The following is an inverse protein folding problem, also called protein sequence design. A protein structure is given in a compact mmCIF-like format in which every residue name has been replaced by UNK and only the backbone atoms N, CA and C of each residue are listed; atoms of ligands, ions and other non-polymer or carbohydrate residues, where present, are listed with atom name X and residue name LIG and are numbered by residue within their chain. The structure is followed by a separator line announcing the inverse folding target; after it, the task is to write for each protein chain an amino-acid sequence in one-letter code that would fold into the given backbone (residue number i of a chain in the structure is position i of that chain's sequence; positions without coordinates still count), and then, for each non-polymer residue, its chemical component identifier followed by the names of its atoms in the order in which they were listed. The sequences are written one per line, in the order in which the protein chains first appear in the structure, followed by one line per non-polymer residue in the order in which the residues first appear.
data_IF_667409024572
#
_entry.id   IF_667409024572
#
_cell.length_a   1.000
_cell.length_b   1.000
_cell.length_c   1.000
_cell.angle_alpha   90.00
_cell.angle_beta   90.00
_cell.angle_gamma   90.00
#
_symmetry.space_group_name_H-M   'P 1'
#
loop_
_entity.id
_entity.type
_entity.pdbx_description
1 polymer ?
#
# COMPACT_ATOMS: atom_id res chain seq x y z
N UNK A 1 -6.91 -11.37 16.91
CA UNK A 1 -7.11 -10.41 16.00
C UNK A 1 -7.18 -10.75 15.11
N UNK A 2 -8.52 -10.65 14.32
CA UNK A 2 -9.14 -11.54 13.46
C UNK A 2 -8.87 -10.85 11.68
N UNK A 3 -8.16 -11.54 10.67
CA UNK A 3 -7.46 -10.76 9.63
C UNK A 3 -8.15 -9.86 9.01
N UNK A 4 -9.32 -9.62 9.33
CA UNK A 4 -10.40 -8.61 8.59
C UNK A 4 -10.40 -7.21 9.71
N UNK A 5 -9.77 -7.41 10.49
CA UNK A 5 -9.37 -6.70 12.39
C UNK A 5 -7.97 -5.58 11.42
N UNK A 6 -7.65 -6.57 11.25
CA UNK A 6 -6.31 -6.18 10.96
C UNK A 6 -6.03 -5.13 9.22
N UNK A 7 -6.53 -5.65 8.32
CA UNK A 7 -7.02 -5.37 6.98
C UNK A 7 -8.00 -3.75 7.33
N UNK A 8 -9.21 -3.71 7.97
CA UNK A 8 -9.38 -2.24 8.60
C UNK A 8 -8.72 -1.58 8.76
N UNK A 9 -7.88 -1.45 10.16
CA UNK A 9 -6.95 -0.60 10.61
C UNK A 9 -6.35 -0.36 9.20
N UNK A 10 -5.39 -1.18 8.61
CA UNK A 10 -4.31 -0.82 7.26
C UNK A 10 -5.22 0.11 6.12
N UNK A 11 -6.55 -0.26 6.22
CA UNK A 11 -7.46 0.81 5.40
C UNK A 11 -7.18 2.17 5.71
N UNK A 12 -6.79 2.78 6.36
CA UNK A 12 -6.49 4.53 7.25
C UNK A 12 -5.23 4.86 6.85
N UNK A 13 -4.13 4.32 6.21
CA UNK A 13 -3.43 4.39 5.41
C UNK A 13 -3.78 5.68 4.74
N UNK A 14 -2.58 6.44 4.21
CA UNK A 14 -2.84 7.25 3.18
C UNK A 14 -2.06 7.16 2.17
N UNK A 15 -2.92 6.78 1.19
CA UNK A 15 -2.23 6.47 -0.19
C UNK A 15 -2.47 7.94 -1.51
N UNK A 16 -1.73 7.59 -2.30
CA UNK A 16 -1.76 9.07 -3.25
C UNK A 16 -2.45 8.09 -5.06
N UNK A 17 -3.55 8.88 -5.48
CA UNK A 17 -4.31 8.74 -6.25
C UNK A 17 -4.42 9.61 -7.33
N UNK A 18 -4.18 9.50 -8.83
CA UNK A 18 -4.69 10.37 -9.54
C UNK A 18 -6.26 9.95 -9.97
N UNK A 19 -7.09 11.02 -9.58
CA UNK A 19 -8.78 11.47 -10.22
C UNK A 19 -8.93 11.57 -11.67
N UNK A 20 -9.68 10.40 -11.85
CA UNK A 20 -10.10 10.71 -13.49
C UNK A 20 -11.36 12.07 -13.40
N UNK A 21 -11.76 12.43 -12.29
CA UNK A 21 -12.75 13.53 -12.02
C UNK A 21 -12.52 14.98 -11.45
N UNK A 22 -13.20 15.59 -11.90
CA UNK A 22 -13.24 17.08 -11.42
C UNK A 22 -14.33 17.17 -9.99
N UNK A 23 -14.13 17.28 -8.85
CA UNK A 23 -14.57 17.83 -7.31
C UNK A 23 -13.75 19.11 -6.70
N UNK A 24 -14.15 20.36 -6.92
CA UNK A 24 -13.42 21.53 -6.75
C UNK A 24 -13.20 21.56 -5.00
N UNK A 25 -14.94 21.23 -4.17
CA UNK A 25 -14.77 21.23 -2.86
C UNK A 25 -13.91 20.25 -2.22
N UNK A 26 -13.68 20.81 -0.86
CA UNK A 26 -13.39 20.10 -0.16
C UNK A 26 -14.42 18.77 0.16
N UNK A 27 -14.29 17.82 1.03
CA UNK A 27 -15.01 16.90 1.33
C UNK A 27 -14.69 16.51 2.74
N UNK A 28 -15.69 17.18 3.73
CA UNK A 28 -15.17 17.41 5.02
C UNK A 28 -15.53 16.48 5.77
N UNK A 29 -14.59 15.44 5.92
CA UNK A 29 -15.33 14.18 6.74
C UNK A 29 -14.81 14.54 8.54
N UNK A 30 -15.30 13.37 9.17
CA UNK A 30 -15.52 13.75 10.37
C UNK A 30 -13.91 13.19 11.11
N UNK A 31 -12.97 12.47 10.39
CA UNK A 31 -11.40 12.75 10.66
C UNK A 31 -11.20 13.23 9.97
N UNK A 32 -11.25 14.15 9.43
CA UNK A 32 -10.26 15.57 8.66
C UNK A 32 -11.34 15.56 6.67
N UNK A 33 -10.41 16.40 6.17
CA UNK A 33 -11.06 17.01 4.91
C UNK A 33 -10.25 16.08 3.71
N UNK A 34 -10.60 15.61 2.96
CA UNK A 34 -10.28 15.08 1.26
C UNK A 34 -10.86 16.01 0.24
N UNK A 35 -9.94 16.04 -0.62
CA UNK A 35 -9.61 16.72 -1.91
C UNK A 35 -8.90 18.07 -2.00
N UNK A 36 -9.47 19.33 -2.72
CA UNK A 36 -10.00 18.89 -3.85
C UNK A 36 -9.57 17.95 -4.70
N UNK A 37 -10.55 17.43 -5.82
CA UNK A 37 -10.12 16.22 -6.80
C UNK A 37 -10.06 17.23 -7.66
N UNK A 38 -8.75 17.24 -8.52
CA UNK A 38 -8.35 17.67 -10.26
C UNK A 38 -8.19 16.75 -10.87
N UNK A 39 -8.98 16.10 -12.24
CA UNK A 39 -8.71 15.31 -12.95
C UNK A 39 -7.21 15.51 -13.30
N UNK A 40 -6.37 13.97 -13.41
CA UNK A 40 -4.68 14.01 -13.49
C UNK A 40 -3.74 15.10 -12.29
N UNK A 41 -4.39 15.41 -11.22
CA UNK A 41 -3.54 15.57 -10.39
C UNK A 41 -3.57 14.64 -9.29
N UNK A 42 -2.49 14.23 -8.44
CA UNK A 42 -2.14 13.31 -7.78
C UNK A 42 -2.77 14.02 -6.57
N UNK A 43 -3.25 13.38 -5.80
CA UNK A 43 -3.84 14.01 -4.36
C UNK A 43 -3.74 12.48 -3.44
N UNK A 44 -3.30 12.84 -2.09
CA UNK A 44 -3.56 11.77 -1.34
C UNK A 44 -4.99 11.50 -0.34
N UNK A 45 -5.33 10.71 -0.46
CA UNK A 45 -6.41 10.18 0.33
C UNK A 45 -6.25 8.37 1.09
N UNK A 46 -6.95 8.30 2.01
CA UNK A 46 -7.28 6.97 3.24
C UNK A 46 -7.88 6.05 2.02
N UNK A 47 -6.59 4.72 2.26
CA UNK A 47 -7.02 3.38 1.40
C UNK A 47 -8.23 3.07 1.28
N UNK A 48 -9.07 3.14 2.30
CA UNK A 48 -10.71 2.68 1.96
C UNK A 48 -10.71 3.34 0.77
N UNK A 49 -10.82 4.86 0.76
CA UNK A 49 -11.49 5.82 -0.23
C UNK A 49 -10.59 5.50 -1.72
N UNK A 50 -9.29 5.41 -1.43
CA UNK A 50 -8.62 4.95 -3.08
C UNK A 50 -8.97 3.62 -3.49
N UNK A 51 -9.70 2.73 -3.15
CA UNK A 51 -9.85 0.93 -3.70
C UNK A 51 -11.64 1.71 -3.87
N UNK A 52 -12.27 2.25 -3.26
CA UNK A 52 -14.06 2.90 -3.91
C UNK A 52 -14.14 3.32 -4.91
N UNK A 53 -12.70 4.65 -5.31
CA UNK A 53 -12.55 5.30 -6.04
C UNK A 53 -11.94 4.22 -7.25
N UNK A 54 -11.34 3.62 -7.51
CA UNK A 54 -10.61 2.26 -8.49
C UNK A 54 -11.77 1.47 -8.80
N UNK A 55 -12.51 0.78 -7.21
CA UNK A 55 -13.38 0.01 -8.17
C UNK A 55 -14.34 0.51 -8.80
N UNK A 56 -14.45 2.15 -8.76
CA UNK A 56 -15.64 2.87 -9.45
C UNK A 56 -15.20 3.46 -10.96
N UNK A 57 -13.60 2.73 -11.59
CA UNK A 57 -12.67 3.34 -12.15
C UNK A 57 -12.81 4.79 -12.65
N UNK A 58 -12.79 5.86 -11.47
CA UNK A 58 -12.51 7.34 -11.01
C UNK A 58 -11.45 7.83 -10.48
N UNK A 59 -10.22 6.93 -10.64
CA UNK A 59 -8.81 6.89 -9.96
C UNK A 59 -7.87 6.12 -11.29
N UNK A 60 -6.56 6.55 -11.33
CA UNK A 60 -5.72 5.70 -11.03
C UNK A 60 -4.90 5.56 -10.16
N UNK A 61 -4.62 4.18 -9.67
CA UNK A 61 -3.47 4.08 -8.35
C UNK A 61 -2.18 4.75 -8.04
N UNK A 62 -1.42 5.30 -7.67
CA UNK A 62 0.01 5.69 -7.67
C UNK A 62 0.46 4.62 -6.67
N UNK A 63 1.45 3.52 -7.34
CA UNK A 63 2.39 2.69 -6.07
C UNK A 63 3.09 3.35 -5.28
N UNK A 64 2.85 3.09 -4.04
CA UNK A 64 4.14 3.66 -3.15
C UNK A 64 5.43 3.43 -3.42
N UNK A 65 6.18 4.12 -3.34
CA UNK A 65 7.43 4.29 -3.40
C UNK A 65 8.23 3.20 -3.03
N UNK A 66 8.03 2.70 -1.93
CA UNK A 66 8.82 1.46 -1.49
C UNK A 66 8.17 0.31 -1.82
N UNK A 67 6.99 0.38 -2.63
CA UNK A 67 6.44 -0.87 -3.81
C UNK A 67 7.45 -1.08 -4.34
N UNK A 68 7.96 -0.09 -5.44
CA UNK A 68 9.10 -0.25 -6.56
C UNK A 68 9.98 -1.72 -6.64
N UNK A 69 9.98 -2.66 -7.06
CA UNK A 69 11.14 -3.50 -6.88
C UNK A 69 12.35 -3.46 -6.47
N UNK A 70 12.88 -2.65 -6.96
CA UNK A 70 14.40 -1.69 -6.35
C UNK A 70 14.66 -2.45 -5.47
N UNK A 71 13.58 -1.07 -4.38
CA UNK A 71 13.33 -1.14 -3.36
C UNK A 71 12.97 -2.28 -2.20
N UNK A 72 12.40 -3.03 -2.82
CA UNK A 72 11.31 -4.17 -2.46
C UNK A 72 12.79 -5.70 -2.26
N UNK A 73 13.68 -5.41 -3.27
CA UNK A 73 14.88 -5.90 -3.60
C UNK A 73 15.92 -5.68 -2.29
N UNK A 74 16.41 -4.45 -2.35
CA UNK A 74 17.24 -3.60 -1.49
C UNK A 74 16.55 -4.59 -0.31
N UNK A 75 15.85 -4.12 0.32
CA UNK A 75 14.97 -4.03 1.87
C UNK A 75 15.16 -6.22 1.81
N UNK A 76 14.95 -7.05 1.00
CA UNK A 76 14.90 -8.18 1.31
C UNK A 76 16.22 -8.54 1.36
N UNK A 77 17.48 -8.04 1.30
CA UNK A 77 18.76 -8.09 1.29
C UNK A 77 18.93 -7.97 2.51
N UNK A 78 18.59 -6.49 2.76
CA UNK A 78 19.15 -5.92 3.81
C UNK A 78 18.40 -6.31 5.49
N UNK A 79 17.02 -7.29 5.01
CA UNK A 79 16.77 -7.44 6.35
C UNK A 79 17.07 -9.56 6.04
N UNK A 80 17.67 -9.86 5.42
CA UNK A 80 18.75 -10.96 5.54
C UNK A 80 19.73 -10.55 5.72
N UNK A 81 20.80 -9.86 5.79
CA UNK A 81 22.20 -9.49 6.22
C UNK A 81 21.77 -9.14 7.70
N UNK A 82 21.10 -8.45 8.35
CA UNK A 82 20.85 -7.78 9.68
C UNK A 82 20.32 -9.21 10.72
N UNK A 83 20.85 -9.26 11.58
CA UNK A 83 20.66 -10.29 13.05
C UNK A 83 19.29 -10.07 13.18
N UNK A 84 18.90 -8.65 13.23
CA UNK A 84 17.65 -7.98 13.85
C UNK A 84 16.68 -7.52 12.87
N UNK A 85 15.58 -7.41 13.04
CA UNK A 85 14.41 -7.10 12.20
C UNK A 85 14.90 -5.67 11.66
N UNK A 86 14.81 -5.09 10.35
CA UNK A 86 14.87 -4.10 10.07
C UNK A 86 13.57 -2.88 10.02
N UNK A 87 13.93 -1.77 10.23
CA UNK A 87 12.26 -0.77 10.06
C UNK A 87 11.89 -1.34 8.62
N UNK A 88 10.75 -1.51 8.62
CA UNK A 88 9.74 -1.57 7.55
C UNK A 88 9.54 -0.20 6.88
N UNK A 89 9.07 0.46 5.91
CA UNK A 89 8.64 1.53 5.50
C UNK A 89 6.64 2.05 5.88
N UNK A 90 6.37 0.69 6.17
CA UNK A 90 4.80 0.84 6.35
C UNK A 90 4.71 -0.29 7.24
N UNK A 91 4.12 0.32 8.60
CA UNK A 91 3.81 -1.13 9.59
C UNK A 91 2.59 -1.95 8.93
N UNK A 92 1.90 -1.60 8.27
CA UNK A 92 0.85 -2.55 7.67
C UNK A 92 1.83 -3.05 5.92
N UNK A 93 2.37 -3.23 5.63
CA UNK A 93 3.40 -3.30 4.39
C UNK A 93 2.46 -4.09 3.25
N UNK A 94 1.72 -5.56 4.91
CA UNK A 94 1.48 -6.76 3.99
C UNK A 94 -0.38 -6.02 3.79
N UNK A 95 -0.72 -5.80 4.46
CA UNK A 95 -2.26 -5.41 4.34
C UNK A 95 -2.23 -4.88 2.67
N UNK A 96 -1.27 -3.71 3.20
CA UNK A 96 -1.30 -2.66 1.65
C UNK A 96 -1.10 -3.14 0.55
N UNK A 97 -0.08 -4.28 0.64
CA UNK A 97 0.06 -4.35 -0.68
C UNK A 97 -0.73 -5.68 -0.96
N UNK A 98 -1.49 -6.52 -0.40
CA UNK A 98 -2.67 -7.13 -0.77
C UNK A 98 -3.68 -6.29 -1.27
N UNK A 99 -3.97 -5.27 -0.59
CA UNK A 99 -5.23 -4.38 -1.25
C UNK A 99 -5.26 -3.72 -2.20
N UNK A 100 -3.82 -2.66 -2.32
CA UNK A 100 -3.07 -2.53 -3.58
C UNK A 100 -2.93 -2.90 -5.47
N UNK A 101 -2.66 -4.44 -4.64
CA UNK A 101 -2.46 -5.32 -6.34
C UNK A 101 -3.21 -6.08 -6.17
N UNK A 102 -4.62 -6.35 -5.28
CA UNK A 102 -6.12 -6.61 -6.17
C UNK A 102 -6.57 -5.64 -6.61
N UNK A 103 -6.57 -4.44 -6.64
CA UNK A 103 -7.45 -3.62 -7.29
C UNK A 103 -6.52 -2.92 -8.81
N UNK A 104 -5.43 -2.53 -8.07
CA UNK A 104 -4.54 -2.14 -8.69
C UNK A 104 -4.01 -2.67 -9.51
N UNK A 105 -4.25 -3.75 -10.59
CA UNK A 105 -3.80 -4.84 -11.53
C UNK A 105 -3.15 -3.60 -12.79
N UNK A 106 -3.68 -3.03 -13.23
CA UNK A 106 -3.81 -2.32 -14.41
C UNK A 106 -2.72 -1.73 -14.53
N UNK A 107 -2.60 -0.59 -13.02
CA UNK A 107 -1.81 0.62 -12.77
C UNK A 107 -0.43 0.05 -12.52
N UNK A 108 0.05 -0.86 -11.50
CA UNK A 108 1.00 -1.75 -11.14
C UNK A 108 2.32 -2.19 -11.94
N UNK A 109 2.98 -1.62 -12.82
CA UNK A 109 4.18 -2.53 -13.51
C UNK A 109 4.83 -3.78 -12.71
N UNK A 110 4.80 -4.71 -13.56
CA UNK A 110 5.52 -5.87 -12.35
C UNK A 110 4.82 -6.78 -11.45
N UNK A 111 3.29 -6.75 -11.13
CA UNK A 111 2.82 -6.84 -9.90
C UNK A 111 3.21 -8.29 -9.59
N UNK A 112 3.62 -9.35 -10.26
CA UNK A 112 3.95 -10.89 -10.06
C UNK A 112 5.06 -10.58 -9.68
N UNK A 113 6.17 -10.22 -9.62
CA UNK A 113 7.38 -10.12 -9.07
C UNK A 113 6.95 -8.97 -8.09
N UNK A 114 5.96 -8.01 -7.51
CA UNK A 114 5.91 -7.35 -6.62
C UNK A 114 5.41 -8.32 -6.02
N UNK A 115 4.51 -8.98 -6.04
CA UNK A 115 4.31 -9.85 -4.82
C UNK A 115 4.45 -10.86 -4.45
N UNK A 116 5.60 -11.38 -5.17
CA UNK A 116 6.48 -12.34 -4.89
C UNK A 116 7.19 -11.74 -3.86
N UNK A 117 8.17 -10.75 -3.84
CA UNK A 117 9.62 -10.02 -3.54
C UNK A 117 8.56 -9.87 -1.96
N UNK A 118 7.63 -9.65 -1.71
CA UNK A 118 6.80 -8.64 -0.42
C UNK A 118 6.44 -10.27 0.00
N UNK A 119 5.85 -11.24 -0.43
CA UNK A 119 6.09 -12.41 0.12
C UNK A 119 7.24 -13.34 1.02
N UNK A 120 8.53 -13.19 -0.09
CA UNK A 120 9.93 -13.18 0.23
C UNK A 120 9.79 -13.01 1.39
N UNK A 121 10.13 -11.86 1.65
CA UNK A 121 10.20 -10.62 2.78
C UNK A 121 9.53 -10.82 4.49
N UNK A 122 8.22 -11.20 3.83
CA UNK A 122 7.42 -11.84 4.74
C UNK A 122 8.15 -13.12 5.42
N UNK A 123 7.89 -13.99 4.87
CA UNK A 123 8.71 -15.21 4.74
C UNK A 123 10.02 -15.41 5.82
N UNK A 124 10.82 -14.54 5.26
CA UNK A 124 12.11 -14.51 5.18
C UNK A 124 11.80 -14.16 6.89
N UNK A 125 10.98 -12.81 7.35
CA UNK A 125 10.58 -12.00 8.46
C UNK A 125 10.29 -13.33 9.61
N UNK A 126 9.15 -14.25 9.31
CA UNK A 126 8.53 -15.31 10.09
C UNK A 126 9.75 -16.32 10.35
N UNK A 127 10.52 -16.36 9.47
CA UNK A 127 11.94 -17.65 9.82
C UNK A 127 12.70 -17.25 10.72
N UNK A 128 12.78 -16.11 10.69
CA UNK A 128 13.74 -15.01 11.43
C UNK A 128 13.04 -14.68 13.16
N UNK A 129 11.68 -15.10 13.16
CA UNK A 129 10.89 -14.80 14.34
C UNK A 129 11.57 -16.32 15.05
N UNK A 130 10.36 -17.41 14.05
CA UNK A 130 10.94 -18.78 14.62
C UNK A 130 12.24 -19.08 15.33
N UNK A 131 13.38 -18.84 14.69
CA UNK A 131 14.32 -18.95 15.25
C UNK A 131 15.14 -18.33 16.44
N UNK A 132 13.90 -17.25 16.67
CA UNK A 132 14.32 -16.21 17.86
C UNK A 132 13.52 -16.94 19.37
N UNK A 133 13.10 -17.62 18.76
CA UNK A 133 11.79 -18.26 20.14
C UNK A 133 12.84 -19.73 20.91
#
# INVERSE_FOLDING_TARGET
MDPAEIEFIAEDQMVEIIPKFNHMNLIHLISGDVGPFRAGIPVKVPLWLAINLKQRQKCRMVMPEWMHLETLAQIKEDEKGSRFFIKLPSEHYMEMSHMILDVGADDIPNLDSVRTLVKDIWDLRISKLRSSI
#
